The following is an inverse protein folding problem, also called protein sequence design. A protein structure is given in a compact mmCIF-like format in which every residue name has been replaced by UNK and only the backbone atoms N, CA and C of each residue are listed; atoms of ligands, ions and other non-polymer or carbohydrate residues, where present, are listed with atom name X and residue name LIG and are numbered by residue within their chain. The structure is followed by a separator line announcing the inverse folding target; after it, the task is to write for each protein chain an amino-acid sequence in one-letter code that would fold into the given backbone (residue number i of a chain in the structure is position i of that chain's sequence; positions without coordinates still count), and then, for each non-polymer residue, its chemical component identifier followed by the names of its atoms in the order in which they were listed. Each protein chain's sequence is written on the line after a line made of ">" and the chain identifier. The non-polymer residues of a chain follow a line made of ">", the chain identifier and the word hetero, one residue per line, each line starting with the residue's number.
data_IF_925787487865
#
_entry.id   IF_925787487865
#
_cell.length_a   1.000
_cell.length_b   1.000
_cell.length_c   1.000
_cell.angle_alpha   90.00
_cell.angle_beta   90.00
_cell.angle_gamma   90.00
#
_symmetry.space_group_name_H-M   'P 1'
#
loop_
_entity.id
_entity.type
_entity.pdbx_description
1 polymer ?
#
# COMPACT_ATOMS: atom_id res chain seq x y z
N UNK A 1 -10.23 9.69 -6.72
CA UNK A 1 -10.68 10.18 -5.31
C UNK A 1 -11.62 8.68 -5.25
N UNK A 2 -12.32 8.10 -6.47
CA UNK A 2 -12.37 6.22 -6.17
C UNK A 2 -11.62 5.27 -6.13
N UNK A 3 -10.26 5.60 -6.70
CA UNK A 3 -9.27 4.15 -6.68
C UNK A 3 -8.89 4.28 -4.92
N UNK A 4 -8.68 5.78 -4.85
CA UNK A 4 -8.22 5.97 -3.24
C UNK A 4 -8.84 5.36 -1.97
N UNK A 5 -10.24 5.65 -2.26
CA UNK A 5 -10.92 5.27 -0.99
C UNK A 5 -11.24 3.31 -1.39
N UNK A 6 -11.47 3.07 -2.28
CA UNK A 6 -11.35 1.47 -2.27
C UNK A 6 -9.39 0.97 -1.84
N UNK A 7 -8.76 1.65 -2.00
CA UNK A 7 -7.26 1.05 -1.75
C UNK A 7 -7.79 1.29 0.16
N UNK A 8 -8.11 2.53 0.66
CA UNK A 8 -8.42 2.72 2.14
C UNK A 8 -9.33 1.61 2.94
N UNK A 9 -9.87 1.48 2.08
CA UNK A 9 -11.21 0.53 2.58
C UNK A 9 -10.57 -1.21 2.39
N UNK A 10 -9.39 -1.82 1.68
CA UNK A 10 -8.70 -2.73 1.60
C UNK A 10 -7.95 -2.53 2.32
N UNK A 11 -7.13 -1.53 3.07
CA UNK A 11 -6.20 -1.71 4.13
C UNK A 11 -6.72 -1.36 5.25
N UNK A 12 -8.02 -0.86 5.35
CA UNK A 12 -8.70 -0.89 6.94
C UNK A 12 -9.27 -3.02 7.26
N UNK A 13 -9.38 -3.28 5.71
CA UNK A 13 -9.84 -4.71 6.14
C UNK A 13 -8.35 -5.67 6.33
N UNK A 14 -7.88 -5.74 6.03
CA UNK A 14 -6.22 -5.70 6.63
C UNK A 14 -6.21 -5.48 8.11
N UNK A 15 -6.12 -4.08 8.05
CA UNK A 15 -5.74 -3.24 9.77
C UNK A 15 -6.42 -4.36 10.90
N UNK A 16 -7.73 -4.40 10.51
CA UNK A 16 -9.35 -5.39 11.16
C UNK A 16 -8.72 -6.83 11.08
N UNK A 17 -8.09 -7.69 10.14
CA UNK A 17 -7.77 -8.67 10.17
C UNK A 17 -6.21 -9.07 11.17
N UNK A 18 -5.78 -8.15 10.96
CA UNK A 18 -4.45 -8.27 11.95
C UNK A 18 -4.74 -8.85 13.20
N UNK A 19 -5.57 -8.55 14.08
CA UNK A 19 -5.96 -8.82 15.49
C UNK A 19 -6.54 -10.20 15.64
N UNK A 20 -6.40 -10.81 14.66
CA UNK A 20 -6.52 -11.92 14.88
C UNK A 20 -5.65 -13.01 14.67
N UNK A 21 -5.47 -14.12 15.62
CA UNK A 21 -4.25 -15.27 16.20
C UNK A 21 -5.16 -16.44 15.41
N UNK A 22 -4.34 -17.24 14.59
CA UNK A 22 -3.73 -16.96 13.52
C UNK A 22 -4.27 -15.83 12.62
N UNK A 23 -2.77 -15.56 11.95
CA UNK A 23 -3.54 -14.45 10.68
C UNK A 23 -4.09 -15.41 9.68
N UNK A 24 -5.13 -14.50 8.52
CA UNK A 24 -5.87 -15.28 7.86
C UNK A 24 -5.38 -15.53 6.72
N UNK A 25 -4.06 -14.65 6.38
CA UNK A 25 -3.16 -14.91 4.88
C UNK A 25 -1.98 -15.50 5.29
N UNK A 26 -1.82 -16.14 6.98
CA UNK A 26 -0.57 -17.34 7.41
C UNK A 26 -0.70 -18.29 6.55
N UNK A 27 -1.85 -19.26 6.42
CA UNK A 27 -2.52 -20.36 6.71
C UNK A 27 -3.66 -20.83 5.68
N UNK A 28 -3.42 -21.54 4.57
CA UNK A 28 -3.84 -22.22 3.46
C UNK A 28 -5.24 -22.46 4.05
N UNK A 29 -6.56 -22.20 3.53
CA UNK A 29 -7.85 -22.86 4.57
C UNK A 29 -8.31 -23.89 2.98
N UNK A 30 -8.92 -24.68 3.46
CA UNK A 30 -9.44 -26.48 3.13
C UNK A 30 -10.35 -25.78 1.73
N UNK A 31 -10.87 -24.54 1.16
CA UNK A 31 -11.38 -24.33 0.20
C UNK A 31 -10.38 -24.09 -0.92
N UNK A 32 -9.54 -23.98 -0.38
CA UNK A 32 -8.19 -23.11 -1.15
C UNK A 32 -7.67 -24.34 -1.93
N UNK A 33 -7.88 -24.71 -3.20
CA UNK A 33 -7.43 -26.37 -4.27
C UNK A 33 -5.50 -26.53 -3.59
N UNK A 34 -5.68 -27.80 -3.44
CA UNK A 34 -3.89 -28.40 -3.56
C UNK A 34 -2.81 -27.46 -4.03
N UNK A 35 -3.16 -26.48 -4.56
CA UNK A 35 -1.75 -25.66 -5.32
C UNK A 35 -1.19 -24.44 -4.10
N UNK A 36 -1.89 -24.18 -3.10
CA UNK A 36 -1.74 -23.04 -2.05
C UNK A 36 -0.49 -23.64 -1.33
N UNK A 37 0.24 -22.40 -1.07
CA UNK A 37 1.60 -22.69 -0.03
C UNK A 37 1.17 -21.71 0.93
N UNK A 38 1.28 -22.49 2.30
CA UNK A 38 1.38 -21.67 3.56
C UNK A 38 2.49 -20.99 3.87
N UNK A 39 2.17 -19.34 3.81
CA UNK A 39 3.50 -18.52 3.78
C UNK A 39 4.33 -18.72 5.39
N UNK A 40 3.72 -19.28 6.35
CA UNK A 40 4.38 -19.47 7.46
C UNK A 40 5.96 -20.69 7.08
N UNK A 41 5.31 -21.98 7.13
CA UNK A 41 6.04 -22.84 6.36
C UNK A 41 7.40 -22.51 5.64
N UNK A 42 8.48 -22.47 5.81
CA UNK A 42 9.85 -22.34 4.49
C UNK A 42 9.79 -23.78 4.25
N UNK A 43 8.74 -24.20 3.20
CA UNK A 43 8.48 -25.57 2.48
C UNK A 43 9.76 -25.37 1.35
N UNK A 44 11.31 -26.48 1.76
CA UNK A 44 11.91 -26.49 0.53
C UNK A 44 11.14 -27.14 -0.75
N UNK A 45 11.40 -26.13 -1.15
CA UNK A 45 10.44 -26.64 -2.63
C UNK A 45 10.86 -27.82 -2.96
N UNK A 46 10.75 -28.75 -3.60
CA UNK A 46 10.55 -30.47 -4.23
C UNK A 46 10.14 -29.96 -5.69
N UNK A 47 11.40 -29.61 -6.55
CA UNK A 47 11.57 -29.28 -7.33
C UNK A 47 11.05 -30.59 -8.32
N UNK A 48 9.91 -30.08 -8.77
CA UNK A 48 8.78 -31.57 -8.98
C UNK A 48 7.63 -31.99 -9.99
N UNK A 49 7.08 -30.13 -9.30
CA UNK A 49 5.47 -29.91 -9.95
C UNK A 49 5.71 -28.99 -10.98
N UNK A 50 4.81 -29.49 -12.20
CA UNK A 50 4.69 -28.11 -13.07
C UNK A 50 3.52 -27.61 -12.92
N UNK A 51 3.09 -27.56 -11.80
CA UNK A 51 2.23 -27.01 -11.06
C UNK A 51 2.52 -25.80 -10.79
N UNK A 52 1.72 -24.50 -10.94
CA UNK A 52 1.49 -23.39 -10.27
C UNK A 52 1.43 -22.93 -9.18
N UNK A 53 2.25 -23.20 -8.36
CA UNK A 53 2.17 -23.15 -7.36
C UNK A 53 1.68 -21.55 -6.53
N UNK A 54 0.44 -21.38 -5.65
CA UNK A 54 0.04 -19.74 -5.29
C UNK A 54 0.21 -19.39 -3.58
N UNK A 55 0.70 -18.64 -2.92
CA UNK A 55 0.94 -18.21 -2.11
C UNK A 55 -0.87 -18.17 -1.18
N UNK A 56 -0.61 -18.65 0.41
CA UNK A 56 -1.87 -18.25 0.83
C UNK A 56 -2.49 -17.14 0.99
N UNK A 57 -0.85 -16.07 0.97
CA UNK A 57 -1.28 -14.23 0.93
C UNK A 57 -2.05 -13.96 -0.32
N UNK A 58 -1.81 -14.25 -1.49
CA UNK A 58 -2.32 -13.80 -2.95
C UNK A 58 -3.47 -14.66 -2.61
N UNK A 59 -3.81 -16.00 -2.54
CA UNK A 59 -5.37 -16.14 -2.19
C UNK A 59 -5.98 -15.96 -1.79
N UNK A 60 -5.52 -14.97 -0.31
CA UNK A 60 -6.25 -14.46 0.65
C UNK A 60 -7.17 -12.98 -0.23
N UNK A 61 -6.19 -12.51 -0.86
CA UNK A 61 -6.30 -11.19 -1.60
C UNK A 61 -7.53 -11.40 -2.62
N UNK A 62 -7.01 -12.18 -3.25
CA UNK A 62 -8.14 -12.33 -4.64
C UNK A 62 -9.04 -12.80 -3.86
N UNK A 63 -9.37 -14.28 -3.24
CA UNK A 63 -10.41 -14.68 -3.36
C UNK A 63 -11.59 -14.17 -1.67
N UNK A 64 -10.59 -13.74 -0.94
CA UNK A 64 -11.36 -13.29 0.08
C UNK A 64 -11.79 -12.17 0.10
N UNK A 65 -10.67 -10.66 -0.03
CA UNK A 65 -10.91 -9.40 0.21
C UNK A 65 -11.34 -8.90 -1.17
N UNK A 66 -10.87 -9.14 -2.15
CA UNK A 66 -11.34 -8.76 -3.61
C UNK A 66 -12.40 -9.77 -3.95
N UNK A 67 -12.45 -10.42 -3.91
CA UNK A 67 -13.53 -11.48 -4.98
C UNK A 67 -14.24 -11.42 -6.23
N UNK A 68 -12.60 -11.86 -6.52
CA UNK A 68 -12.81 -11.62 -8.10
C UNK A 68 -13.19 -12.30 -8.99
N UNK A 69 -13.99 -11.72 -9.59
CA UNK A 69 -15.07 -12.30 -10.94
C UNK A 69 -13.78 -13.03 -11.99
N UNK A 70 -14.25 -14.91 -12.14
CA UNK A 70 -13.70 -15.09 -13.47
C UNK A 70 -13.75 -14.34 -14.71
N UNK A 71 -15.07 -13.91 -15.07
CA UNK A 71 -15.40 -12.76 -16.39
C UNK A 71 -15.97 -11.64 -15.53
N UNK A 72 -15.73 -10.23 -16.34
CA UNK A 72 -16.67 -9.56 -16.38
C UNK A 72 -17.63 -9.04 -17.07
N UNK A 73 -18.41 -9.98 -18.12
CA UNK A 73 -19.22 -10.30 -18.58
C UNK A 73 -20.79 -10.00 -17.36
N UNK A 74 -20.90 -11.05 -17.09
CA UNK A 74 -21.84 -10.86 -15.88
C UNK A 74 -22.09 -9.91 -15.11
N UNK A 75 -21.21 -9.03 -15.18
CA UNK A 75 -21.12 -7.57 -14.35
C UNK A 75 -20.61 -7.67 -13.30
N UNK A 76 -20.24 -6.42 -12.80
CA UNK A 76 -19.03 -6.06 -11.26
C UNK A 76 -19.97 -6.84 -9.63
N UNK A 77 -21.33 -7.23 -9.93
CA UNK A 77 -21.86 -7.86 -8.78
C UNK A 77 -22.03 -6.77 -7.81
N UNK A 78 -22.52 -8.03 -6.85
CA UNK A 78 -22.89 -6.55 -5.71
C UNK A 78 -21.61 -6.18 -4.34
N UNK A 79 -21.67 -5.02 -4.18
CA UNK A 79 -20.81 -4.28 -3.48
C UNK A 79 -20.50 -5.86 -1.94
N UNK A 80 -18.97 -6.17 -1.75
CA UNK A 80 -19.10 -6.95 -0.53
C UNK A 80 -19.36 -5.55 0.56
N UNK A 81 -20.15 -6.34 1.74
CA UNK A 81 -20.24 -5.42 2.45
C UNK A 81 -19.45 -5.27 3.59
N UNK A 82 -18.39 -6.06 3.79
CA UNK A 82 -17.73 -5.93 5.05
C UNK A 82 -16.37 -4.99 4.57
N UNK A 83 -16.29 -4.85 2.69
CA UNK A 83 -15.42 -3.53 2.14
C UNK A 83 -15.79 -2.53 2.53
N UNK A 84 -17.36 -2.14 2.57
CA UNK A 84 -18.23 -1.16 2.64
C UNK A 84 -17.69 -0.82 3.92
N UNK A 85 -18.41 -1.53 4.61
CA UNK A 85 -18.15 -0.68 6.18
C UNK A 85 -16.70 -0.82 6.90
N UNK A 86 -15.90 -1.22 6.25
CA UNK A 86 -14.19 -1.58 6.37
C UNK A 86 -14.06 0.45 5.33
N UNK A 87 -14.41 0.70 4.53
CA UNK A 87 -14.65 2.13 4.13
C UNK A 87 -15.32 3.41 4.74
N UNK A 88 -16.06 2.86 5.34
CA UNK A 88 -17.27 4.00 6.25
C UNK A 88 -16.36 4.54 7.10
N UNK A 89 -15.41 3.17 8.17
CA UNK A 89 -14.58 4.34 9.29
C UNK A 89 -13.64 5.41 8.85
N UNK A 90 -12.57 5.16 7.63
CA UNK A 90 -11.69 6.44 7.25
C UNK A 90 -12.53 7.06 6.84
N UNK A 91 -13.59 7.54 6.26
CA UNK A 91 -14.76 8.68 5.99
C UNK A 91 -14.81 9.28 6.54
N UNK A 92 -15.64 8.52 7.69
CA UNK A 92 -15.92 9.09 9.21
C UNK A 92 -14.80 9.87 9.59
N UNK A 93 -13.64 9.32 9.94
CA UNK A 93 -12.51 10.04 10.36
C UNK A 93 -12.29 11.02 9.43
N UNK A 94 -11.82 11.14 8.12
CA UNK A 94 -11.92 12.26 6.95
C UNK A 94 -12.81 13.08 7.64
N UNK A 95 -14.19 13.00 7.17
CA UNK A 95 -15.20 14.02 7.54
C UNK A 95 -15.30 14.84 9.14
N UNK A 96 -14.65 13.74 9.85
CA UNK A 96 -14.51 14.47 11.34
C UNK A 96 -13.32 15.86 11.54
N UNK A 97 -12.15 15.04 10.77
CA UNK A 97 -10.98 16.32 10.76
C UNK A 97 -11.41 17.40 9.72
N UNK A 98 -12.59 17.48 9.19
CA UNK A 98 -12.60 18.43 7.96
C UNK A 98 -13.51 19.02 8.65
N UNK A 99 -14.60 18.91 9.27
CA UNK A 99 -15.62 19.59 9.95
C UNK A 99 -15.29 20.44 10.87
N UNK A 100 -14.13 20.68 11.53
CA UNK A 100 -13.13 21.58 12.47
C UNK A 100 -12.13 22.30 11.72
N UNK A 101 -12.44 22.43 10.24
CA UNK A 101 -11.59 23.18 9.36
C UNK A 101 -10.06 22.32 9.85
N UNK A 102 -9.09 23.50 8.74
CA UNK A 102 -7.44 23.34 8.40
C UNK A 102 -6.82 23.34 9.45
N UNK A 103 -7.39 24.05 10.64
CA UNK A 103 -6.57 23.87 12.07
C UNK A 103 -6.65 22.69 12.86
N UNK A 104 -8.06 22.12 12.48
CA UNK A 104 -7.81 20.63 12.86
C UNK A 104 -7.05 19.75 11.76
N UNK A 105 -7.51 19.76 10.80
CA UNK A 105 -6.83 18.88 9.84
C UNK A 105 -5.10 18.96 10.10
N UNK A 106 -4.75 19.90 10.38
CA UNK A 106 -3.44 20.72 10.55
C UNK A 106 -2.65 19.65 11.29
N UNK A 107 -3.07 19.42 12.77
CA UNK A 107 -3.12 19.27 14.23
C UNK A 107 -2.93 17.48 13.70
N UNK A 108 -3.95 16.52 13.11
CA UNK A 108 -3.97 15.41 12.67
C UNK A 108 -2.89 14.79 12.05
N UNK A 109 -2.67 15.73 10.45
CA UNK A 109 -1.63 15.76 10.33
C UNK A 109 -0.34 15.55 10.29
N UNK A 110 0.24 16.03 11.25
CA UNK A 110 1.61 15.88 12.70
C UNK A 110 1.88 14.38 12.85
N UNK A 111 0.51 14.18 13.10
CA UNK A 111 0.79 12.57 13.26
C UNK A 111 0.71 11.40 12.01
N UNK A 112 -0.25 11.84 11.24
CA UNK A 112 -0.11 11.08 10.00
C UNK A 112 1.07 11.75 9.33
N UNK A 113 1.83 12.29 8.83
CA UNK A 113 3.44 12.60 8.53
C UNK A 113 4.49 12.05 9.21
N UNK A 114 4.00 11.67 10.61
CA UNK A 114 5.54 11.34 11.55
C UNK A 114 5.46 9.84 11.72
N UNK A 115 3.93 9.56 11.56
CA UNK A 115 3.94 7.81 12.02
C UNK A 115 4.38 7.06 10.95
N UNK A 116 3.97 7.07 9.41
CA UNK A 116 4.72 6.29 8.78
C UNK A 116 6.66 5.90 8.66
N UNK A 117 7.10 7.38 9.20
CA UNK A 117 8.38 6.88 9.34
C UNK A 117 8.89 5.88 10.61
N UNK A 118 7.78 6.48 11.65
CA UNK A 118 8.28 5.44 12.73
C UNK A 118 7.99 4.12 12.46
N UNK A 119 7.03 3.92 11.56
CA UNK A 119 6.36 1.92 11.29
C UNK A 119 7.85 1.64 10.13
N UNK A 120 8.21 2.74 9.37
CA UNK A 120 9.30 1.99 8.62
C UNK A 120 10.60 2.31 9.03
N UNK A 121 10.99 2.54 9.55
CA UNK A 121 12.17 2.41 10.43
C UNK A 121 12.43 1.25 11.17
N UNK A 122 10.92 0.61 12.09
CA UNK A 122 10.89 -0.38 12.67
C UNK A 122 10.83 -1.67 12.05
N UNK A 123 10.32 -1.24 10.79
CA UNK A 123 10.24 -2.66 9.48
C UNK A 123 11.36 -2.56 8.95
N UNK A 124 12.51 -1.09 8.87
CA UNK A 124 14.37 -1.18 8.56
C UNK A 124 14.96 -2.06 9.23
N UNK A 125 15.00 -2.01 10.82
CA UNK A 125 15.41 -2.63 11.79
C UNK A 125 14.65 -3.90 11.61
N UNK A 126 13.99 -4.54 11.91
CA UNK A 126 12.99 -6.11 11.88
C UNK A 126 13.55 -6.81 10.00
N UNK A 127 13.60 -6.22 8.82
CA UNK A 127 14.46 -6.74 7.83
C UNK A 127 15.84 -6.70 7.87
N UNK A 128 16.62 -5.45 8.32
CA UNK A 128 17.99 -6.09 8.44
C UNK A 128 18.53 -6.80 9.52
N UNK A 129 17.54 -7.49 10.70
CA UNK A 129 17.68 -8.26 11.21
C UNK A 129 17.16 -9.79 10.98
N UNK A 130 16.73 -10.13 9.69
CA UNK A 130 16.08 -11.02 9.17
C UNK A 130 17.50 -11.77 8.33
N UNK A 131 17.75 -13.08 8.13
CA UNK A 131 18.38 -13.83 7.94
C UNK A 131 18.08 -13.83 5.59
N UNK A 132 19.14 -13.55 5.11
CA UNK A 132 19.10 -13.32 3.98
C UNK A 132 19.02 -11.96 3.41
N UNK A 133 18.94 -10.69 4.56
CA UNK A 133 19.12 -9.40 4.31
C UNK A 133 20.22 -8.68 3.01
N UNK A 134 21.10 -9.30 3.56
CA UNK A 134 22.73 -8.59 2.83
C UNK A 134 22.38 -8.84 1.18
N UNK A 135 21.85 -10.52 1.01
CA UNK A 135 21.89 -10.68 -0.32
C UNK A 135 20.28 -9.53 -1.41
N UNK A 136 19.26 -9.40 -0.21
CA UNK A 136 18.78 -8.25 -0.83
C UNK A 136 18.83 -6.82 -0.88
N UNK A 137 19.46 -7.05 -0.18
CA UNK A 137 19.95 -5.20 -0.04
C UNK A 137 20.86 -4.98 -1.13
N UNK A 138 21.74 -6.07 -1.38
CA UNK A 138 22.62 -6.12 -2.40
C UNK A 138 22.32 -5.78 -4.08
N UNK A 139 20.89 -6.90 -4.13
CA UNK A 139 20.03 -7.08 -5.17
C UNK A 139 19.21 -5.26 -5.84
N UNK A 140 19.00 -4.58 -4.71
CA UNK A 140 18.18 -3.27 -4.96
C UNK A 140 19.14 -2.47 -5.30
N UNK A 141 20.60 -2.11 -4.51
CA UNK A 141 21.34 -0.83 -4.85
C UNK A 141 22.59 -1.69 -5.84
N UNK A 142 22.65 -3.04 -6.67
CA UNK A 142 23.31 -2.98 -7.59
C UNK A 142 23.42 -2.37 -8.75
N UNK A 143 23.83 -1.99 -9.49
CA UNK A 143 23.65 -0.69 -10.28
C UNK A 143 23.44 -1.34 -11.87
N UNK A 144 22.92 -1.30 -13.10
CA UNK A 144 22.57 -1.66 -14.25
C UNK A 144 22.52 -0.14 -14.97
N UNK A 145 24.18 -0.28 -15.58
CA UNK A 145 24.46 1.00 -16.27
C UNK A 145 23.89 0.64 -17.36
N UNK A 146 23.85 -0.26 -18.10
CA UNK A 146 23.51 -0.51 -19.23
C UNK A 146 21.90 0.22 -19.45
N UNK A 147 21.21 0.32 -18.98
CA UNK A 147 19.56 0.85 -18.52
C UNK A 147 19.64 2.09 -18.81
N UNK A 148 20.78 3.17 -18.20
CA UNK A 148 20.50 4.18 -18.74
C UNK A 148 20.36 4.94 -19.73
N UNK A 149 20.63 4.30 -20.83
CA UNK A 149 21.12 4.27 -22.10
C UNK A 149 19.32 4.52 -22.75
N UNK A 150 18.48 3.40 -21.87
CA UNK A 150 17.07 3.30 -22.42
C UNK A 150 16.42 4.44 -22.28
N UNK A 151 15.61 4.97 -23.19
CA UNK A 151 14.68 6.18 -22.86
C UNK A 151 13.49 5.72 -21.95
N UNK A 152 13.08 4.59 -21.95
CA UNK A 152 12.19 3.87 -20.70
C UNK A 152 12.40 4.30 -19.42
N UNK A 153 13.87 4.59 -18.98
CA UNK A 153 14.28 4.56 -17.97
C UNK A 153 13.88 5.90 -17.13
N UNK A 154 14.24 7.15 -18.02
CA UNK A 154 14.23 8.57 -17.95
C UNK A 154 12.64 8.85 -18.12
N UNK A 155 11.70 8.39 -18.80
CA UNK A 155 10.53 8.31 -18.93
C UNK A 155 9.34 7.57 -17.19
N UNK A 156 10.20 6.66 -17.18
CA UNK A 156 9.52 6.18 -15.68
C UNK A 156 9.99 7.00 -14.40
N UNK A 157 11.27 7.73 -14.68
CA UNK A 157 12.14 8.27 -13.14
C UNK A 157 10.90 10.18 -13.13
N UNK A 158 11.11 10.53 -14.88
CA UNK A 158 9.96 11.80 -14.68
C UNK A 158 8.63 11.60 -14.34
N UNK A 159 8.33 10.36 -14.88
CA UNK A 159 6.75 10.48 -14.45
C UNK A 159 6.47 10.13 -12.92
N UNK A 160 7.41 8.95 -12.47
CA UNK A 160 7.57 8.88 -11.11
C UNK A 160 7.93 10.13 -9.96
N UNK A 161 8.65 11.38 -10.66
CA UNK A 161 8.82 12.62 -9.47
C UNK A 161 7.31 13.18 -9.73
N UNK A 162 7.11 13.46 -11.07
CA UNK A 162 6.03 14.24 -11.52
C UNK A 162 4.78 13.80 -10.54
N UNK A 163 4.70 12.44 -10.26
CA UNK A 163 3.40 11.95 -9.36
C UNK A 163 3.99 11.88 -8.17
N UNK A 164 5.23 12.00 -7.55
CA UNK A 164 5.42 11.76 -6.22
C UNK A 164 5.17 13.14 -5.50
N UNK A 165 5.63 14.21 -6.64
CA UNK A 165 5.58 15.40 -6.08
C UNK A 165 3.68 16.21 -6.10
N UNK A 166 2.78 15.46 -6.50
CA UNK A 166 1.43 15.76 -6.98
C UNK A 166 1.82 17.10 -8.12
N UNK A 167 2.45 17.66 -8.65
CA UNK A 167 2.53 18.84 -9.26
C UNK A 167 1.36 19.14 -10.17
N UNK A 168 1.01 20.39 -10.02
CA UNK A 168 -0.60 20.89 -10.86
C UNK A 168 -2.00 20.15 -10.29
N UNK A 169 -2.10 19.21 -9.34
CA UNK A 169 -3.09 18.91 -8.66
C UNK A 169 -3.85 19.70 -7.74
N UNK A 170 -3.22 20.90 -7.72
CA UNK A 170 -3.68 22.08 -7.07
C UNK A 170 -3.94 21.84 -5.32
N UNK A 171 -3.53 21.07 -5.15
CA UNK A 171 -3.22 20.70 -3.40
C UNK A 171 -2.44 21.29 -2.78
N UNK A 172 -0.93 22.04 -3.55
CA UNK A 172 -0.15 22.72 -3.05
C UNK A 172 -0.96 24.05 -3.01
N UNK A 173 -1.64 24.81 -3.67
CA UNK A 173 -1.76 26.10 -4.22
C UNK A 173 -3.11 26.43 -2.67
N UNK A 174 -3.73 25.25 -2.54
CA UNK A 174 -4.41 24.94 -1.72
C UNK A 174 -4.04 25.59 -0.23
N UNK A 175 -3.11 24.36 0.08
CA UNK A 175 -2.41 24.84 0.97
C UNK A 175 -1.63 26.54 1.04
N UNK A 176 -1.55 27.00 0.10
CA UNK A 176 -0.27 28.05 0.26
C UNK A 176 -1.15 29.38 0.26
N UNK A 177 -2.80 28.99 -0.02
CA UNK A 177 -3.91 30.39 -0.01
C UNK A 177 -3.84 30.67 1.84
N UNK A 178 -3.60 29.79 2.92
CA UNK A 178 -3.47 29.84 4.17
C UNK A 178 -2.60 30.11 4.83
N UNK A 179 -1.46 30.41 4.10
CA UNK A 179 -0.13 30.72 4.32
C UNK A 179 0.12 32.56 4.60
N UNK A 180 1.17 32.88 5.47
CA UNK A 180 1.26 34.22 5.67
C UNK A 180 1.53 35.06 4.31
N UNK A 181 1.38 36.11 3.70
CA UNK A 181 2.13 36.91 2.53
C UNK A 181 3.62 36.70 2.91
N UNK A 182 4.01 37.09 4.00
CA UNK A 182 5.65 37.72 4.62
C UNK A 182 6.69 36.31 4.57
N UNK A 183 5.42 35.15 4.72
CA UNK A 183 6.38 33.85 4.69
C UNK A 183 7.33 33.86 3.36
N UNK A 184 8.66 33.21 3.93
CA UNK A 184 9.64 32.81 2.94
C UNK A 184 9.40 31.36 2.56
N UNK A 185 8.58 31.22 1.25
CA UNK A 185 8.19 30.12 0.35
C UNK A 185 9.22 29.39 -0.50
N UNK A 186 10.49 30.43 -1.00
CA UNK A 186 11.71 29.70 -1.11
C UNK A 186 12.27 28.70 -0.43
N UNK A 187 12.31 28.52 0.95
CA UNK A 187 12.94 27.81 1.51
C UNK A 187 11.90 26.44 1.43
N UNK A 188 11.29 26.48 1.47
CA UNK A 188 9.99 24.95 1.95
C UNK A 188 9.89 24.75 0.42
N UNK A 189 10.32 24.84 -0.52
CA UNK A 189 10.05 24.43 -1.92
C UNK A 189 11.51 23.80 -2.18
N UNK A 190 12.52 24.26 -1.76
CA UNK A 190 13.36 23.87 -2.16
C UNK A 190 14.35 22.73 -0.88
#
# INVERSE_FOLDING_TARGET
>A
MTYYASLMGVTMRYLVASFGDPLPWSECKDSWNATCIDSRLAVNMVEGDNATKVSSAELYFVNDVLKEADSIDDGIGSPDWRLVLCLLIPWTCICLTLVKGIKSSGKVAYFLAIFPYVVMLVLLIRACTLEGAGAGMLYFIKPQWDRIFEAKVWYAAVTQVFFSLTVCFGNVMMYSSYNRFTNNVNRFVQ
#
